data_IF_911060713524
#
_entry.id   IF_911060713524
#
_cell.length_a   1.000
_cell.length_b   1.000
_cell.length_c   1.000
_cell.angle_alpha   90.00
_cell.angle_beta   90.00
_cell.angle_gamma   90.00
#
_symmetry.space_group_name_H-M   'P 1'
#
loop_
_entity.id
_entity.type
_entity.pdbx_description
1 polymer ?
#
# COMPACT_ATOMS: atom_id res chain seq x y z
N UNK A 1 -0.64 20.20 12.01
CA UNK A 1 0.54 19.67 11.99
C UNK A 1 0.22 17.99 11.14
N UNK A 2 1.22 18.35 9.86
CA UNK A 2 1.04 17.00 8.79
C UNK A 2 2.27 16.62 9.28
N UNK A 3 2.27 15.26 9.10
CA UNK A 3 3.11 14.36 9.48
C UNK A 3 3.42 12.93 7.94
N UNK A 4 4.40 12.92 7.68
CA UNK A 4 4.90 11.83 6.88
C UNK A 4 5.68 10.99 7.55
N UNK A 5 5.92 10.57 8.56
CA UNK A 5 6.40 9.38 9.34
C UNK A 5 6.68 7.58 8.72
N UNK A 6 8.01 7.92 8.08
CA UNK A 6 8.99 6.86 7.91
C UNK A 6 8.11 6.15 6.57
N UNK A 7 9.01 5.52 5.25
CA UNK A 7 8.76 4.57 4.13
C UNK A 7 7.90 3.87 4.57
N UNK A 8 7.22 3.04 5.55
CA UNK A 8 6.74 2.27 5.99
C UNK A 8 5.16 3.09 5.53
N UNK A 9 4.43 4.01 5.55
CA UNK A 9 3.13 4.43 4.99
C UNK A 9 3.04 4.76 3.84
N UNK A 10 4.11 4.28 2.67
CA UNK A 10 4.05 4.55 0.98
C UNK A 10 4.56 2.76 0.72
N UNK A 11 4.16 2.41 -0.57
CA UNK A 11 4.17 1.26 -0.99
C UNK A 11 4.18 1.70 -2.37
N UNK A 12 5.35 1.67 -3.20
CA UNK A 12 6.20 1.81 -4.05
C UNK A 12 5.26 0.68 -5.20
N UNK A 13 5.11 0.89 -6.58
CA UNK A 13 5.07 0.66 -7.81
C UNK A 13 5.79 1.11 -8.57
N UNK A 14 6.97 0.25 -8.46
CA UNK A 14 8.51 1.48 -8.94
C UNK A 14 8.09 0.74 -11.08
N UNK A 15 7.49 0.22 -11.27
CA UNK A 15 7.61 -0.17 -12.74
C UNK A 15 6.41 0.80 -12.96
N UNK A 16 5.22 1.14 -12.48
CA UNK A 16 4.13 1.91 -13.01
C UNK A 16 4.36 3.51 -12.47
N UNK A 17 5.34 3.76 -11.72
CA UNK A 17 5.43 4.95 -10.88
C UNK A 17 4.27 5.38 -10.25
N UNK A 18 3.66 4.40 -9.71
CA UNK A 18 1.99 4.42 -8.55
C UNK A 18 2.61 4.16 -7.03
N UNK A 19 2.03 5.45 -6.21
CA UNK A 19 2.29 5.02 -4.79
C UNK A 19 1.06 4.63 -4.16
N UNK A 20 1.26 3.75 -3.51
CA UNK A 20 0.21 3.09 -2.96
C UNK A 20 -0.17 3.65 -1.61
N UNK A 21 -0.83 4.53 -0.49
CA UNK A 21 -0.67 4.35 0.68
C UNK A 21 -1.83 4.09 1.55
N UNK A 22 -2.25 3.77 2.84
CA UNK A 22 -2.96 3.83 3.98
C UNK A 22 -3.02 5.47 4.38
N UNK A 23 -4.16 5.96 4.49
CA UNK A 23 -4.20 7.03 5.72
C UNK A 23 -4.44 7.19 6.79
N UNK A 24 -4.23 7.97 7.53
CA UNK A 24 -3.95 8.03 8.52
C UNK A 24 -3.41 9.33 9.33
N UNK A 25 -3.45 9.15 11.02
CA UNK A 25 -2.52 10.50 11.17
C UNK A 25 -1.38 10.51 11.23
N UNK A 26 -0.57 9.50 10.48
CA UNK A 26 0.62 9.73 9.91
C UNK A 26 1.19 9.70 8.50
N UNK A 27 -0.30 9.92 7.96
CA UNK A 27 -0.19 10.00 6.37
C UNK A 27 -1.37 11.19 5.75
N UNK A 28 -0.74 12.31 5.38
CA UNK A 28 -1.65 13.48 4.87
C UNK A 28 -1.73 13.59 3.35
N UNK A 29 -2.87 13.53 3.03
CA UNK A 29 -2.79 12.71 1.44
C UNK A 29 -2.02 14.15 0.74
N UNK A 30 -2.19 15.55 0.91
CA UNK A 30 -1.53 16.81 0.17
C UNK A 30 -0.13 16.18 0.61
N UNK A 31 0.26 16.40 1.26
CA UNK A 31 1.92 15.87 1.60
C UNK A 31 2.74 14.98 1.06
N UNK A 32 1.63 13.57 0.79
CA UNK A 32 1.84 12.24 -0.05
C UNK A 32 1.75 12.79 -1.02
N UNK A 33 0.87 13.54 -2.03
CA UNK A 33 1.30 13.98 -3.35
C UNK A 33 2.06 14.58 -4.02
N UNK A 34 2.66 15.97 -3.14
CA UNK A 34 3.37 16.89 -3.22
C UNK A 34 4.92 15.91 -3.42
N UNK A 35 5.21 14.88 -2.20
CA UNK A 35 6.41 13.78 -1.89
C UNK A 35 6.41 13.02 -3.24
N UNK A 36 5.64 12.44 -3.70
CA UNK A 36 5.36 11.62 -4.76
C UNK A 36 5.63 12.43 -6.44
N UNK A 37 5.13 13.38 -6.44
CA UNK A 37 5.37 14.14 -7.30
C UNK A 37 7.47 14.58 -7.30
N UNK A 38 7.43 15.28 -6.52
CA UNK A 38 8.89 15.46 -6.47
C UNK A 38 9.90 14.38 -6.97
N UNK A 39 10.02 13.68 -6.28
CA UNK A 39 10.35 11.70 -6.51
C UNK A 39 10.02 11.25 -7.71
N UNK A 40 9.18 11.94 -8.72
CA UNK A 40 9.15 11.13 -10.40
C UNK A 40 8.08 9.46 -10.48
N UNK A 41 7.25 9.90 -9.40
CA UNK A 41 5.63 9.37 -9.15
C UNK A 41 4.47 10.12 -9.37
N UNK A 42 4.36 9.67 -10.61
CA UNK A 42 3.04 10.23 -11.62
C UNK A 42 1.66 9.90 -10.62
N UNK A 43 1.66 9.26 -10.30
CA UNK A 43 0.00 8.49 -9.64
C UNK A 43 0.05 8.21 -7.88
N UNK A 44 -0.43 8.53 -7.38
CA UNK A 44 -1.05 8.25 -5.85
C UNK A 44 -2.08 7.89 -5.86
N UNK A 45 -2.26 6.71 -5.45
CA UNK A 45 -3.48 5.80 -4.35
C UNK A 45 -3.53 6.11 -2.92
N UNK A 46 -4.46 6.65 -2.24
CA UNK A 46 -4.76 6.50 -1.27
C UNK A 46 -6.20 6.35 -0.77
N UNK A 47 -5.95 5.47 0.59
CA UNK A 47 -7.26 4.58 0.66
C UNK A 47 -7.61 4.84 2.34
N UNK A 48 -8.66 4.77 2.46
CA UNK A 48 -8.81 4.30 4.27
C UNK A 48 -8.99 2.75 4.48
N UNK A 49 -8.25 2.91 5.81
CA UNK A 49 -7.99 1.49 6.46
C UNK A 49 -9.55 1.35 7.58
N UNK A 50 -9.63 0.30 8.01
CA UNK A 50 -10.43 0.21 9.16
C UNK A 50 -10.01 -1.32 10.30
N UNK A 51 -9.18 -1.59 10.99
CA UNK A 51 -9.54 -3.10 11.83
C UNK A 51 -10.47 -3.21 12.36
N UNK A 52 -11.12 -4.26 13.12
CA UNK A 52 -11.88 -5.12 14.23
C UNK A 52 -11.66 -4.03 15.09
N UNK A 53 -10.92 -3.22 15.94
CA UNK A 53 -11.19 -2.43 16.59
C UNK A 53 -11.44 -0.91 16.29
N UNK A 54 -11.67 -0.39 15.55
CA UNK A 54 -12.29 0.61 14.91
C UNK A 54 -11.09 1.68 14.22
N UNK A 55 -9.79 1.15 14.89
CA UNK A 55 -8.84 2.14 14.20
C UNK A 55 -8.05 1.59 13.03
N UNK A 56 -7.59 2.64 12.12
CA UNK A 56 -7.08 2.80 11.35
C UNK A 56 -5.84 2.32 10.93
N UNK A 57 -5.17 1.21 10.19
CA UNK A 57 -3.94 0.41 9.99
C UNK A 57 -2.90 1.71 9.52
N UNK A 58 -1.76 2.04 10.31
CA UNK A 58 -0.78 2.89 10.62
C UNK A 58 0.52 2.75 9.38
N UNK A 59 0.73 1.92 8.90
CA UNK A 59 1.76 1.29 7.89
C UNK A 59 1.25 0.72 7.25
N UNK A 60 1.43 1.07 6.00
CA UNK A 60 0.74 0.52 4.72
C UNK A 60 1.32 -0.84 3.89
N UNK A 61 2.63 -0.50 4.65
CA UNK A 61 3.63 -1.91 4.25
C UNK A 61 3.08 -3.47 5.37
N UNK A 62 2.64 -2.69 6.34
CA UNK A 62 2.26 -3.59 6.80
C UNK A 62 0.77 -5.31 6.38
N UNK A 63 0.21 -4.28 5.82
CA UNK A 63 -0.75 -4.80 4.87
C UNK A 63 -0.88 -4.91 3.01
N UNK A 64 0.28 -4.32 3.17
CA UNK A 64 0.65 -4.46 1.56
C UNK A 64 2.23 -4.54 1.24
N UNK A 65 2.48 -5.17 -0.04
CA UNK A 65 3.77 -5.36 -0.38
C UNK A 65 3.71 -5.20 -2.28
N UNK A 66 3.84 -4.59 -3.00
CA UNK A 66 4.34 -4.65 -4.56
C UNK A 66 5.39 -5.08 -5.00
N UNK A 67 5.67 -5.99 -5.76
CA UNK A 67 6.54 -6.15 -6.79
C UNK A 67 6.32 -6.15 -8.12
N UNK A 68 7.18 -6.71 -9.00
CA UNK A 68 7.29 -6.81 -10.27
C UNK A 68 6.03 -7.32 -10.88
N UNK A 69 5.54 -8.76 -10.59
CA UNK A 69 4.46 -9.33 -11.14
C UNK A 69 3.56 -9.75 -10.27
N UNK A 70 3.47 -9.16 -9.07
CA UNK A 70 2.19 -9.39 -7.67
C UNK A 70 2.54 -8.60 -7.00
N UNK A 71 1.21 -8.53 -6.61
CA UNK A 71 0.79 -7.70 -5.41
C UNK A 71 0.36 -8.32 -3.92
N UNK A 72 0.70 -8.48 -2.68
CA UNK A 72 0.63 -9.02 -1.43
C UNK A 72 -0.43 -8.19 -1.33
N UNK A 73 -1.67 -8.06 -0.37
CA UNK A 73 -2.58 -7.50 -0.10
C UNK A 73 -3.45 -8.32 1.16
N UNK A 74 -4.01 -7.17 1.99
CA UNK A 74 -5.48 -7.77 3.31
C UNK A 74 -6.00 -6.98 2.72
N UNK A 75 -6.84 -7.18 1.44
CA UNK A 75 -7.69 -5.88 1.08
C UNK A 75 -9.28 -5.93 1.55
N UNK A 76 -9.27 -6.80 3.08
CA UNK A 76 -10.34 -6.62 3.55
C UNK A 76 -10.34 -5.74 4.61
N UNK A 77 -9.53 -5.18 5.21
CA UNK A 77 -8.89 -4.02 6.05
C UNK A 77 -9.59 -2.77 5.17
N UNK A 78 -9.76 -2.47 3.54
CA UNK A 78 -10.00 -1.43 3.02
C UNK A 78 -12.12 -1.31 2.54
N UNK A 79 -12.34 0.09 2.99
CA UNK A 79 -13.60 -0.36 2.86
C UNK A 79 -14.05 -0.23 1.45
N UNK A 80 -15.51 -1.10 1.41
CA UNK A 80 -15.76 -1.42 -0.22
C UNK A 80 -15.29 -0.64 -0.85
N UNK A 81 -15.87 0.55 -1.29
CA UNK A 81 -16.23 1.64 -2.28
C UNK A 81 -14.72 1.68 -2.58
N UNK A 82 -13.60 1.81 -1.89
CA UNK A 82 -12.11 2.09 -2.08
C UNK A 82 -11.34 0.71 -2.94
N UNK A 83 -11.98 -0.20 -2.15
CA UNK A 83 -11.09 -1.56 -1.98
C UNK A 83 -11.19 -1.96 -3.67
N UNK A 84 -12.47 -1.82 -4.49
CA UNK A 84 -12.83 -2.49 -6.07
C UNK A 84 -11.42 -1.41 -6.42
N UNK A 85 -11.42 0.04 -6.11
CA UNK A 85 -10.35 0.53 -6.95
C UNK A 85 -9.19 0.63 -6.65
N UNK A 86 -8.70 0.21 -5.47
CA UNK A 86 -7.34 -0.21 -5.60
C UNK A 86 -7.04 -1.74 -6.43
N UNK A 87 -7.80 -2.70 -5.72
CA UNK A 87 -7.76 -3.82 -6.79
C UNK A 87 -7.81 -3.32 -8.33
N UNK A 88 -8.62 -3.09 -8.62
CA UNK A 88 -8.48 -2.79 -10.33
C UNK A 88 -7.30 -1.86 -10.74
N UNK A 89 -6.80 -0.82 -9.49
CA UNK A 89 -5.38 -0.30 -10.02
C UNK A 89 -4.30 -1.65 -9.88
N UNK A 90 -3.95 -2.47 -9.31
CA UNK A 90 -3.45 -3.63 -8.93
C UNK A 90 -3.15 -4.75 -10.16
N UNK A 91 -4.50 -5.15 -10.42
CA UNK A 91 -4.61 -5.88 -10.76
C UNK A 91 -4.69 -5.58 -12.41
N UNK A 92 -4.10 -4.74 -12.66
CA UNK A 92 -4.24 -3.93 -14.40
C UNK A 92 -2.72 -4.57 -14.87
N UNK A 93 -2.11 -5.16 -14.03
CA UNK A 93 -0.84 -5.34 -14.23
C UNK A 93 0.12 -6.59 -13.77
N UNK A 94 -0.26 -6.48 -12.43
CA UNK A 94 0.26 -7.72 -11.47
C UNK A 94 -1.16 -8.95 -10.77
N UNK A 95 -0.89 -9.65 -10.92
CA UNK A 95 -1.15 -11.08 -9.73
C UNK A 95 -1.36 -10.66 -8.28
N UNK A 96 -2.73 -10.24 -7.85
CA UNK A 96 -3.15 -9.85 -6.71
C UNK A 96 -3.46 -10.97 -5.79
N UNK A 97 -2.70 -10.93 -4.96
CA UNK A 97 -2.59 -12.33 -3.24
C UNK A 97 -3.55 -11.28 -2.28
N UNK A 98 -4.20 -11.88 -2.65
CA UNK A 98 -5.26 -11.41 -0.89
C UNK A 98 -4.98 -12.02 0.16
N UNK A 99 -4.61 -11.46 1.33
CA UNK A 99 -4.47 -12.02 2.83
C UNK A 99 -5.30 -11.79 3.49
N UNK A 100 -5.58 -12.83 4.46
CA UNK A 100 -6.31 -12.13 5.78
C UNK A 100 -5.85 -11.62 6.86
N UNK A 101 -6.84 -11.44 7.51
CA UNK A 101 -6.39 -9.92 8.59
C UNK A 101 -6.11 -10.90 9.95
N UNK A 102 -5.62 -12.10 9.35
CA UNK A 102 -4.71 -12.99 10.73
C UNK A 102 -3.93 -13.38 9.73
N UNK A 103 -3.67 -13.34 9.04
CA UNK A 103 -2.44 -13.68 8.04
C UNK A 103 -1.56 -12.09 7.80
N UNK A 104 -2.09 -10.89 7.93
CA UNK A 104 -1.49 -9.68 7.77
C UNK A 104 -1.13 -9.63 9.82
N UNK A 105 -1.88 -9.70 10.48
CA UNK A 105 -1.21 -9.69 11.84
C UNK A 105 -0.28 -10.74 11.80
N UNK A 106 0.17 -11.43 11.24
CA UNK A 106 1.15 -12.15 11.49
C UNK A 106 2.40 -12.10 10.71
N UNK A 107 2.49 -10.47 10.08
CA UNK A 107 3.18 -9.81 9.10
C UNK A 107 3.58 -10.17 7.78
N UNK A 108 2.50 -11.66 7.46
CA UNK A 108 2.62 -11.93 6.18
C UNK A 108 2.67 -10.80 5.15
N UNK A 109 1.97 -9.88 5.09
CA UNK A 109 1.93 -8.24 4.47
C UNK A 109 3.72 -7.75 4.10
N UNK A 110 4.43 -7.73 5.51
CA UNK A 110 5.52 -7.16 5.28
C UNK A 110 6.70 -7.71 4.37
N UNK A 111 6.47 -7.93 3.10
CA UNK A 111 7.85 -8.81 2.43
C UNK A 111 8.26 -7.57 1.31
N UNK A 112 9.82 -8.45 1.52
CA UNK A 112 10.90 -7.42 0.71
C UNK A 112 11.26 -8.44 -0.35
N UNK A 113 10.97 -7.93 -1.61
CA UNK A 113 11.42 -8.30 -2.84
C UNK A 113 12.69 -8.10 -2.92
N UNK A 114 13.28 -9.12 -2.96
CA UNK A 114 14.80 -9.29 -3.47
C UNK A 114 15.03 -9.87 -4.94
N UNK A 115 15.78 -9.30 -6.01
CA UNK A 115 16.22 -10.04 -6.82
C UNK A 115 17.59 -10.34 -6.53
N UNK A 116 18.43 -11.68 -6.81
CA UNK A 116 19.33 -12.34 -6.64
C UNK A 116 20.55 -11.97 -7.94
N UNK A 117 21.83 -11.72 -8.28
CA UNK A 117 22.36 -11.77 -9.23
C UNK A 117 22.10 -12.33 -10.45
N UNK A 118 21.82 -13.65 -10.41
CA UNK A 118 21.61 -14.77 -11.61
C UNK A 118 19.65 -14.82 -11.35
N UNK A 119 19.17 -14.31 -11.08
CA UNK A 119 17.92 -14.49 -10.98
C UNK A 119 17.36 -15.13 -9.61
#
# INVERSE_FOLDING_TARGET
>A
HAYLESTGVMVFDHLNKTVYAALSQRCDRLVLEDYANRIGYERVISFQTRLPSGSPIYHTNVMMAVGEQFCVICDEVIPEFERRFVLKSLAKDKQVISISLDQMNQFCGNILQLETING
#
